data_IF_880787967787
#
_entry.id   IF_880787967787
#
_cell.length_a   1.000
_cell.length_b   1.000
_cell.length_c   1.000
_cell.angle_alpha   90.00
_cell.angle_beta   90.00
_cell.angle_gamma   90.00
#
_symmetry.space_group_name_H-M   'P 1'
#
loop_
_entity.id
_entity.type
_entity.pdbx_description
1 polymer ?
#
# COMPACT_ATOMS: atom_id res chain seq x y z
N UNK A 1 23.04 -24.29 39.55
CA UNK A 1 22.51 -25.54 40.94
C UNK A 1 22.38 -25.23 42.08
N UNK A 2 21.39 -24.27 42.37
CA UNK A 2 20.53 -23.53 43.41
C UNK A 2 19.37 -23.12 43.73
N UNK A 3 18.89 -23.49 42.63
CA UNK A 3 16.81 -23.05 42.33
C UNK A 3 16.25 -24.36 42.94
N UNK A 4 16.47 -25.81 42.58
CA UNK A 4 15.82 -27.03 42.73
C UNK A 4 16.28 -27.39 44.26
N UNK A 5 17.21 -26.82 45.15
CA UNK A 5 17.21 -27.07 46.57
C UNK A 5 16.17 -26.22 47.35
N UNK A 6 15.64 -25.97 47.04
CA UNK A 6 14.50 -24.58 47.80
C UNK A 6 13.29 -24.88 47.69
N UNK A 7 12.47 -25.54 46.55
CA UNK A 7 11.15 -26.14 46.57
C UNK A 7 11.18 -27.88 47.13
N UNK A 8 12.27 -28.64 46.96
CA UNK A 8 11.77 -29.90 47.63
C UNK A 8 11.64 -30.10 49.00
N UNK A 9 12.47 -28.93 49.82
CA UNK A 9 12.10 -29.09 51.30
C UNK A 9 10.97 -28.65 51.73
N UNK A 10 10.10 -27.75 50.87
CA UNK A 10 8.94 -27.47 51.41
C UNK A 10 7.43 -28.58 51.06
N UNK A 11 7.76 -29.37 49.84
CA UNK A 11 6.95 -30.53 49.39
C UNK A 11 6.78 -31.91 50.95
N UNK A 12 8.30 -32.03 51.00
CA UNK A 12 8.68 -32.94 52.12
C UNK A 12 7.35 -32.81 53.63
N UNK A 13 8.09 -31.66 54.03
CA UNK A 13 7.35 -30.91 55.29
C UNK A 13 5.35 -31.16 54.88
N UNK A 14 5.11 -30.56 53.94
CA UNK A 14 3.71 -30.38 53.21
C UNK A 14 3.15 -32.12 53.74
N UNK A 15 4.23 -33.26 53.00
CA UNK A 15 3.74 -34.47 52.51
C UNK A 15 3.57 -34.97 54.25
N UNK A 16 4.70 -34.76 54.84
CA UNK A 16 4.57 -35.06 56.39
C UNK A 16 3.31 -34.91 57.36
N UNK A 17 2.35 -33.26 57.07
CA UNK A 17 1.23 -32.80 57.85
C UNK A 17 0.28 -33.88 56.88
N UNK A 18 0.08 -33.93 55.69
CA UNK A 18 -0.48 -35.02 54.87
C UNK A 18 -0.58 -36.38 55.81
N UNK A 19 0.42 -36.96 55.64
CA UNK A 19 0.79 -38.31 56.68
C UNK A 19 -0.01 -38.43 57.99
N UNK A 20 -0.08 -37.46 58.86
CA UNK A 20 -0.51 -36.75 59.87
C UNK A 20 -1.68 -37.01 59.83
N UNK A 21 -2.70 -36.08 58.93
CA UNK A 21 -3.91 -35.74 58.90
C UNK A 21 -4.37 -37.51 57.97
N UNK A 22 -4.18 -37.94 57.65
CA UNK A 22 -4.77 -39.12 57.71
C UNK A 22 -4.84 -40.43 58.29
N UNK A 23 -3.51 -40.29 59.03
CA UNK A 23 -3.43 -41.18 60.48
C UNK A 23 -4.56 -40.25 61.39
N UNK A 24 -5.37 -38.83 61.83
CA UNK A 24 -6.04 -39.03 62.37
C UNK A 24 -7.33 -39.27 61.89
N UNK A 25 -7.65 -39.16 60.80
CA UNK A 25 -8.99 -39.68 59.81
C UNK A 25 -9.22 -40.81 59.34
N UNK A 26 -7.82 -41.75 60.04
CA UNK A 26 -7.69 -43.21 59.66
C UNK A 26 -8.54 -44.02 61.16
N UNK A 27 -7.62 -43.07 62.61
CA UNK A 27 -8.44 -43.07 63.68
C UNK A 27 -9.47 -42.85 63.93
N UNK A 28 -10.09 -41.37 63.31
CA UNK A 28 -11.33 -41.32 63.59
C UNK A 28 -12.84 -42.40 62.48
N UNK A 29 -12.46 -43.18 61.29
CA UNK A 29 -12.70 -44.07 60.79
C UNK A 29 -12.86 -45.42 61.79
N UNK A 30 -11.73 -45.57 62.49
CA UNK A 30 -12.01 -46.86 63.25
C UNK A 30 -12.84 -46.90 64.24
N UNK A 31 -12.41 -45.19 64.76
CA UNK A 31 -13.25 -44.93 66.47
C UNK A 31 -15.48 -45.46 65.61
N UNK A 32 -15.53 -44.77 64.32
CA UNK A 32 -16.97 -44.54 63.58
C UNK A 32 -17.32 -46.67 63.66
N UNK A 33 -16.96 -46.73 63.15
CA UNK A 33 -16.19 -48.78 62.68
C UNK A 33 -16.77 -49.35 64.23
N UNK A 34 -16.45 -48.76 65.45
CA UNK A 34 -16.24 -49.56 66.59
C UNK A 34 -17.88 -49.01 67.31
N UNK A 35 -18.13 -47.85 67.20
CA UNK A 35 -19.47 -47.23 67.47
C UNK A 35 -20.68 -47.46 66.51
N UNK A 36 -20.71 -48.21 65.03
CA UNK A 36 -21.25 -48.80 64.41
C UNK A 36 -21.52 -50.44 64.71
N UNK A 37 -20.06 -50.96 64.97
CA UNK A 37 -20.12 -52.21 65.53
C UNK A 37 -21.30 -52.32 66.55
N UNK A 38 -21.51 -51.32 67.59
CA UNK A 38 -21.62 -51.25 69.15
C UNK A 38 -23.37 -50.93 68.85
N UNK A 39 -23.76 -50.33 67.78
CA UNK A 39 -25.06 -49.70 67.42
C UNK A 39 -26.02 -50.66 66.85
N UNK A 40 -25.62 -51.73 65.73
CA UNK A 40 -26.24 -52.01 65.01
C UNK A 40 -26.12 -53.75 65.88
N UNK A 41 -25.56 -54.12 66.87
CA UNK A 41 -25.63 -55.46 67.37
C UNK A 41 -24.99 -56.77 66.06
N UNK A 42 -24.47 -56.86 65.48
CA UNK A 42 -24.23 -57.45 64.05
C UNK A 42 -22.66 -58.11 64.61
N UNK A 43 -23.02 -59.06 65.38
CA UNK A 43 -22.15 -59.99 65.46
C UNK A 43 -20.93 -60.56 63.70
N UNK A 44 -19.89 -60.60 64.25
CA UNK A 44 -19.00 -60.88 62.70
C UNK A 44 -19.28 -62.18 62.48
N UNK A 45 -20.06 -62.72 61.43
CA UNK A 45 -20.25 -64.09 60.80
C UNK A 45 -18.73 -64.64 60.83
N UNK A 46 -18.41 -65.88 61.05
CA UNK A 46 -17.57 -66.47 61.01
C UNK A 46 -16.99 -66.75 58.71
N UNK A 47 -16.28 -66.14 58.72
CA UNK A 47 -15.78 -66.49 57.22
C UNK A 47 -14.81 -67.26 57.61
N UNK A 48 -14.68 -68.37 56.83
CA UNK A 48 -13.43 -69.52 56.59
C UNK A 48 -12.76 -68.57 56.54
N UNK A 49 -11.32 -68.55 57.55
CA UNK A 49 -10.06 -68.28 56.89
C UNK A 49 -9.38 -69.37 56.50
N UNK A 50 -8.56 -68.78 55.52
CA UNK A 50 -7.99 -70.07 54.29
C UNK A 50 -6.64 -69.84 55.37
N UNK A 51 -6.04 -71.10 55.67
CA UNK A 51 -5.02 -71.77 56.11
C UNK A 51 -3.78 -70.70 55.96
N UNK A 52 -3.11 -70.41 56.62
CA UNK A 52 -2.25 -69.34 56.71
C UNK A 52 -1.31 -69.12 55.10
N UNK A 53 -0.80 -70.31 54.87
CA UNK A 53 -0.07 -70.46 53.72
C UNK A 53 -0.98 -70.10 52.71
N UNK A 54 -2.51 -70.85 52.00
CA UNK A 54 -2.85 -70.25 50.93
C UNK A 54 -3.26 -69.06 50.64
N UNK A 55 -3.31 -68.06 52.00
CA UNK A 55 -3.86 -66.62 51.63
C UNK A 55 -2.11 -65.87 50.53
N UNK A 56 -0.87 -66.56 51.38
CA UNK A 56 0.32 -65.51 50.91
C UNK A 56 0.33 -66.22 48.90
N UNK A 57 0.02 -67.75 48.59
CA UNK A 57 -0.03 -68.23 47.24
C UNK A 57 -0.68 -67.58 46.60
N UNK A 58 -2.49 -67.13 47.34
CA UNK A 58 -3.07 -66.55 46.12
C UNK A 58 -2.34 -64.97 45.91
N UNK A 59 -2.34 -64.26 46.90
CA UNK A 59 -1.64 -63.14 46.78
C UNK A 59 -0.54 -63.39 45.83
N UNK A 60 0.47 -63.79 45.22
CA UNK A 60 1.33 -64.09 44.77
C UNK A 60 0.65 -64.50 43.24
N UNK A 61 -0.11 -65.36 42.72
CA UNK A 61 -0.89 -65.69 41.88
C UNK A 61 -1.65 -63.94 41.56
N UNK A 62 -2.02 -63.18 42.46
CA UNK A 62 -2.96 -62.32 42.17
C UNK A 62 -1.87 -61.03 41.64
N UNK A 63 -0.59 -61.13 42.25
CA UNK A 63 0.44 -60.10 41.77
C UNK A 63 0.73 -60.36 40.70
N UNK A 64 1.26 -62.09 39.75
CA UNK A 64 0.87 -61.95 38.56
C UNK A 64 0.11 -62.06 37.69
N UNK A 65 -0.97 -62.40 37.68
CA UNK A 65 -2.06 -61.52 37.37
C UNK A 65 -2.40 -59.93 37.39
N UNK A 66 -1.47 -59.31 37.68
CA UNK A 66 -1.75 -57.89 37.62
C UNK A 66 -2.65 -57.23 38.72
N UNK A 67 -3.30 -58.15 39.40
CA UNK A 67 -4.54 -57.75 40.81
C UNK A 67 -4.15 -57.17 42.04
N UNK A 68 -3.82 -55.73 42.05
CA UNK A 68 -2.65 -55.44 43.02
C UNK A 68 -3.53 -55.28 44.34
N UNK A 69 -4.60 -54.93 44.32
CA UNK A 69 -5.70 -54.40 45.11
C UNK A 69 -6.01 -55.64 45.68
N UNK A 70 -6.62 -56.81 45.29
CA UNK A 70 -6.37 -58.34 46.30
C UNK A 70 -4.92 -58.73 46.51
N UNK A 71 -4.30 -58.92 45.98
CA UNK A 71 -2.89 -59.08 45.83
C UNK A 71 -2.64 -58.98 47.48
N UNK A 72 -2.49 -57.23 47.71
CA UNK A 72 -2.73 -56.70 48.62
C UNK A 72 -3.08 -57.62 49.80
N UNK A 73 -4.39 -57.29 49.67
CA UNK A 73 -5.41 -57.48 50.31
C UNK A 73 -5.12 -59.38 51.31
N UNK A 74 -4.97 -59.96 50.50
CA UNK A 74 -4.98 -61.47 50.27
C UNK A 74 -3.20 -61.27 51.44
N UNK A 75 -2.34 -60.77 51.08
CA UNK A 75 -0.98 -60.81 51.90
C UNK A 75 -0.63 -60.04 52.88
N UNK A 76 -1.69 -58.95 53.19
CA UNK A 76 -2.30 -58.09 54.73
C UNK A 76 -2.77 -59.44 55.38
N UNK A 77 -3.99 -59.97 55.03
CA UNK A 77 -4.40 -61.12 55.59
C UNK A 77 -3.42 -62.35 56.03
N UNK A 78 -2.77 -62.52 55.37
CA UNK A 78 -2.01 -63.82 55.59
C UNK A 78 -1.13 -63.29 56.60
N UNK A 79 -0.28 -61.97 56.58
CA UNK A 79 0.64 -62.06 57.75
C UNK A 79 -0.62 -61.46 58.97
N UNK A 80 -1.45 -60.76 58.95
CA UNK A 80 -2.33 -60.66 60.18
C UNK A 80 -2.80 -61.85 60.87
N UNK A 81 -2.25 -62.85 60.53
CA UNK A 81 -2.56 -64.57 61.45
C UNK A 81 -1.45 -65.00 61.48
N UNK A 82 0.10 -64.40 60.58
CA UNK A 82 1.42 -64.62 61.35
C UNK A 82 2.55 -63.80 61.44
N UNK A 83 2.33 -62.54 62.24
CA UNK A 83 2.98 -61.16 62.40
C UNK A 83 4.55 -61.57 62.58
N UNK A 84 5.41 -60.85 61.60
CA UNK A 84 6.51 -60.88 61.79
C UNK A 84 7.58 -62.04 61.06
N UNK A 85 6.54 -62.59 60.20
CA UNK A 85 7.09 -63.93 59.33
C UNK A 85 8.14 -63.28 58.81
N UNK A 86 8.98 -63.44 58.48
CA UNK A 86 10.05 -62.64 57.61
C UNK A 86 10.66 -63.44 56.40
N UNK A 87 10.34 -64.60 56.42
CA UNK A 87 10.37 -65.47 55.03
C UNK A 87 9.11 -65.40 53.87
N UNK A 88 7.97 -64.98 54.91
CA UNK A 88 6.92 -64.81 53.94
C UNK A 88 6.90 -63.27 54.17
N UNK A 89 7.37 -62.48 54.56
CA UNK A 89 7.63 -60.57 53.94
C UNK A 89 8.96 -60.92 52.83
N UNK A 90 9.14 -61.37 52.83
CA UNK A 90 10.84 -61.41 52.36
C UNK A 90 10.06 -62.05 50.65
N UNK A 91 9.44 -63.20 50.90
CA UNK A 91 8.86 -64.12 49.53
C UNK A 91 8.17 -62.88 48.72
N UNK A 92 7.09 -62.12 49.30
CA UNK A 92 5.96 -61.44 48.72
C UNK A 92 6.81 -60.04 48.48
N UNK A 93 8.03 -59.55 48.87
CA UNK A 93 8.77 -58.57 48.80
C UNK A 93 9.34 -59.23 47.20
N UNK A 94 10.08 -60.47 47.02
CA UNK A 94 11.04 -60.84 45.96
C UNK A 94 9.58 -60.79 44.43
N UNK A 95 8.69 -61.11 45.03
CA UNK A 95 7.23 -61.51 44.14
C UNK A 95 6.78 -59.86 43.21
N UNK A 96 7.01 -59.19 44.29
CA UNK A 96 6.67 -57.69 43.92
C UNK A 96 7.66 -56.93 43.25
N UNK A 97 9.46 -57.21 43.36
CA UNK A 97 10.46 -56.62 42.56
C UNK A 97 10.10 -57.66 41.20
N UNK A 98 9.62 -58.62 40.97
CA UNK A 98 9.63 -59.73 40.06
C UNK A 98 9.10 -59.03 39.19
N UNK A 99 7.51 -58.79 39.61
CA UNK A 99 6.25 -57.89 39.09
C UNK A 99 6.99 -56.62 38.64
N UNK A 100 7.65 -55.53 39.22
CA UNK A 100 7.82 -54.52 38.92
C UNK A 100 9.24 -54.90 37.54
N UNK A 101 10.11 -55.46 37.98
CA UNK A 101 10.71 -56.16 36.43
C UNK A 101 10.11 -55.92 35.47
N UNK A 102 8.99 -57.04 35.21
CA UNK A 102 8.18 -57.70 34.08
C UNK A 102 7.70 -55.87 33.78
N UNK A 103 7.05 -55.11 34.22
CA UNK A 103 6.47 -53.89 34.16
C UNK A 103 7.18 -52.81 33.35
N UNK A 104 9.04 -52.67 34.03
CA UNK A 104 10.15 -52.13 33.34
C UNK A 104 10.23 -52.75 31.69
N UNK A 105 10.12 -53.91 31.85
CA UNK A 105 10.42 -54.84 29.92
C UNK A 105 9.58 -54.12 29.54
N UNK A 106 7.97 -53.99 30.30
CA UNK A 106 6.91 -53.15 29.18
C UNK A 106 7.07 -51.82 28.95
N UNK A 107 8.18 -51.23 29.72
CA UNK A 107 8.27 -49.69 29.30
C UNK A 107 6.68 -48.99 30.21
N UNK A 108 6.57 -49.76 30.99
CA UNK A 108 5.42 -49.28 32.20
C UNK A 108 6.29 -48.96 33.61
N UNK A 109 7.37 -47.67 33.48
CA UNK A 109 7.73 -47.08 34.42
C UNK A 109 6.85 -46.78 35.85
N UNK A 110 5.90 -46.14 35.45
CA UNK A 110 4.94 -45.60 36.49
C UNK A 110 4.28 -46.59 37.15
N UNK A 111 3.60 -47.43 37.03
CA UNK A 111 3.33 -48.48 37.69
C UNK A 111 4.53 -49.44 38.19
N UNK A 112 5.62 -49.36 37.83
CA UNK A 112 6.40 -50.27 38.54
C UNK A 112 6.71 -49.20 39.89
N UNK A 113 6.59 -47.82 39.76
CA UNK A 113 7.31 -46.90 40.92
C UNK A 113 5.83 -47.38 41.50
N UNK A 114 4.60 -46.61 41.38
CA UNK A 114 3.99 -46.73 42.11
C UNK A 114 3.61 -48.05 43.34
N UNK A 115 4.22 -49.28 42.47
CA UNK A 115 3.75 -50.67 43.59
C UNK A 115 5.06 -50.68 43.86
N UNK A 116 6.12 -50.30 43.87
CA UNK A 116 7.14 -50.44 44.67
C UNK A 116 7.29 -49.04 45.76
N UNK A 117 6.66 -48.32 45.36
CA UNK A 117 6.41 -47.38 46.49
C UNK A 117 5.40 -47.98 47.64
N UNK A 118 4.35 -48.35 47.32
CA UNK A 118 3.57 -49.60 47.99
C UNK A 118 4.67 -50.51 48.97
N UNK A 119 5.61 -51.08 48.13
CA UNK A 119 6.04 -51.86 48.60
C UNK A 119 7.44 -51.33 49.78
N UNK A 120 7.33 -50.29 49.66
CA UNK A 120 8.57 -49.56 50.55
C UNK A 120 7.90 -49.17 51.69
N UNK A 121 6.52 -48.85 51.95
CA UNK A 121 5.49 -48.66 53.36
C UNK A 121 5.21 -49.57 53.46
N UNK A 122 5.22 -50.92 53.41
CA UNK A 122 4.54 -52.13 53.67
C UNK A 122 6.06 -52.52 54.72
N UNK A 123 7.30 -52.49 54.35
CA UNK A 123 8.10 -53.07 54.60
C UNK A 123 8.69 -52.07 55.72
N UNK A 124 8.65 -50.88 55.51
CA UNK A 124 8.70 -50.25 57.00
C UNK A 124 7.56 -49.81 58.21
N UNK A 125 6.28 -50.35 58.21
CA UNK A 125 5.29 -51.05 58.52
C UNK A 125 5.73 -52.51 59.03
N UNK A 126 6.49 -53.22 58.62
CA UNK A 126 6.59 -54.21 59.24
C UNK A 126 7.56 -54.73 60.18
N UNK A 127 8.35 -53.28 60.32
CA UNK A 127 9.58 -52.75 61.60
C UNK A 127 8.93 -52.96 62.97
N UNK A 128 7.88 -52.71 63.03
CA UNK A 128 7.30 -53.30 64.45
C UNK A 128 6.90 -54.26 64.63
N UNK A 129 7.22 -55.44 63.98
CA UNK A 129 6.53 -56.92 64.33
C UNK A 129 7.59 -57.96 64.09
N UNK A 130 8.57 -57.59 63.11
CA UNK A 130 10.14 -58.35 62.79
C UNK A 130 10.59 -58.39 64.42
N UNK A 131 11.00 -59.79 64.30
CA UNK A 131 12.33 -60.23 65.33
C UNK A 131 13.41 -59.46 65.62
N UNK A 132 13.50 -59.16 66.91
CA UNK A 132 14.81 -58.35 66.53
C UNK A 132 16.23 -58.78 65.77
N UNK A 133 16.27 -60.19 65.19
CA UNK A 133 17.11 -61.31 64.64
C UNK A 133 17.02 -61.01 62.91
N UNK A 134 15.74 -60.75 62.74
CA UNK A 134 15.95 -60.37 61.39
C UNK A 134 15.94 -58.48 60.90
N UNK A 135 15.90 -57.86 61.69
CA UNK A 135 15.69 -56.20 62.07
C UNK A 135 16.89 -55.94 60.72
N UNK A 136 18.16 -56.53 60.43
CA UNK A 136 19.23 -56.32 59.86
C UNK A 136 18.79 -56.63 58.23
N UNK A 137 17.96 -57.60 58.42
CA UNK A 137 17.57 -58.11 56.89
C UNK A 137 16.23 -57.04 56.21
N UNK A 138 15.63 -56.36 57.22
CA UNK A 138 14.59 -55.65 57.15
C UNK A 138 15.17 -54.41 56.02
N UNK A 139 16.22 -54.11 56.75
CA UNK A 139 16.99 -52.86 56.16
C UNK A 139 17.93 -53.09 54.59
N UNK A 140 18.25 -54.35 54.95
CA UNK A 140 19.08 -54.47 53.44
C UNK A 140 17.74 -54.89 52.40
N UNK A 141 16.09 -55.55 53.06
CA UNK A 141 15.26 -55.22 51.64
C UNK A 141 14.93 -53.77 51.29
N UNK A 142 14.76 -53.19 52.55
CA UNK A 142 14.34 -51.54 52.20
C UNK A 142 16.06 -50.73 51.19
N UNK A 143 17.11 -51.10 51.67
CA UNK A 143 18.11 -50.57 50.82
C UNK A 143 17.77 -51.43 49.65
N UNK A 144 17.68 -52.90 48.73
CA UNK A 144 17.23 -53.06 47.51
C UNK A 144 16.44 -52.35 46.77
N UNK A 145 15.30 -52.37 47.60
CA UNK A 145 13.95 -51.29 47.14
C UNK A 145 14.40 -50.11 46.61
N UNK A 146 15.07 -48.97 47.49
CA UNK A 146 15.71 -47.97 46.72
C UNK A 146 16.36 -47.89 45.30
N UNK A 147 17.42 -48.74 45.74
CA UNK A 147 18.81 -49.14 44.40
C UNK A 147 17.83 -49.68 43.33
N UNK A 148 16.53 -50.44 43.66
CA UNK A 148 15.52 -50.48 42.91
C UNK A 148 14.98 -49.52 41.59
N UNK A 149 14.19 -48.86 43.01
CA UNK A 149 13.48 -46.93 42.81
C UNK A 149 14.47 -46.30 41.75
N UNK A 150 15.58 -46.69 42.19
CA UNK A 150 16.75 -45.59 41.36
C UNK A 150 16.83 -46.26 40.00
N UNK A 151 17.15 -47.24 39.50
CA UNK A 151 17.51 -48.46 38.66
C UNK A 151 16.07 -47.41 37.17
N UNK A 152 15.27 -47.71 38.26
CA UNK A 152 13.72 -47.21 37.14
C UNK A 152 13.56 -45.92 36.82
N UNK A 153 14.11 -45.15 37.94
CA UNK A 153 14.44 -43.82 37.64
C UNK A 153 15.47 -43.79 36.38
N UNK A 154 16.24 -44.08 36.48
CA UNK A 154 17.53 -43.81 35.62
C UNK A 154 17.23 -44.60 34.25
N UNK A 155 16.75 -45.86 34.06
CA UNK A 155 15.75 -46.26 32.69
C UNK A 155 15.16 -45.31 32.58
N UNK A 156 14.02 -44.83 33.27
CA UNK A 156 13.00 -43.93 32.42
C UNK A 156 13.75 -42.37 31.53
N UNK A 157 14.62 -42.18 32.69
CA UNK A 157 15.60 -41.11 31.80
C UNK A 157 16.14 -41.17 30.78
N UNK A 158 16.92 -42.76 30.53
CA UNK A 158 17.50 -43.08 29.69
C UNK A 158 16.28 -43.39 28.11
N UNK A 159 15.19 -43.57 28.31
CA UNK A 159 13.97 -43.77 27.24
C UNK A 159 13.95 -42.60 26.56
N UNK A 160 13.41 -41.62 27.85
CA UNK A 160 12.87 -40.15 27.35
C UNK A 160 14.38 -39.41 26.93
N UNK A 161 15.95 -39.57 26.78
CA UNK A 161 16.63 -38.88 26.09
C UNK A 161 17.06 -39.98 24.84
N UNK A 162 16.70 -41.14 25.02
CA UNK A 162 16.26 -41.88 23.25
C UNK A 162 15.10 -41.33 22.83
N UNK A 163 14.21 -41.08 23.14
CA UNK A 163 13.06 -40.34 22.52
C UNK A 163 13.22 -38.93 21.66
N UNK A 164 13.82 -37.99 22.95
CA UNK A 164 13.97 -36.90 22.55
C UNK A 164 15.51 -37.12 21.43
N UNK A 165 16.19 -37.55 21.36
CA UNK A 165 17.23 -37.53 20.00
C UNK A 165 17.03 -37.95 19.29
N UNK A 166 15.90 -39.24 19.35
CA UNK A 166 15.23 -39.58 18.11
C UNK A 166 14.23 -38.39 17.19
N UNK A 167 13.75 -37.98 17.81
CA UNK A 167 12.68 -36.82 17.46
C UNK A 167 13.49 -35.63 17.34
N UNK A 168 14.85 -34.66 17.88
CA UNK A 168 15.75 -34.31 17.45
C UNK A 168 16.45 -34.52 15.93
N UNK A 169 16.57 -35.31 15.79
CA UNK A 169 17.27 -36.28 14.97
C UNK A 169 16.37 -36.12 13.48
N UNK A 170 15.04 -36.55 13.61
CA UNK A 170 13.88 -36.76 12.70
C UNK A 170 13.76 -34.73 12.19
N UNK A 171 13.61 -34.02 13.18
CA UNK A 171 13.54 -32.38 12.91
C UNK A 171 14.79 -32.17 12.27
N UNK A 172 16.14 -32.37 12.86
CA UNK A 172 17.08 -31.77 11.71
C UNK A 172 17.19 -32.30 10.51
N UNK A 173 16.43 -33.17 10.26
CA UNK A 173 16.95 -34.05 8.57
C UNK A 173 15.68 -33.51 8.28
N UNK A 174 14.51 -33.01 8.63
CA UNK A 174 13.38 -32.17 7.80
C UNK A 174 14.11 -30.95 7.44
N UNK A 175 14.69 -30.38 8.16
CA UNK A 175 15.09 -28.84 8.38
C UNK A 175 16.17 -29.06 7.03
N UNK A 176 17.21 -29.74 6.75
CA UNK A 176 18.25 -30.61 6.07
C UNK A 176 17.49 -30.08 4.58
N UNK A 177 16.72 -31.01 4.23
CA UNK A 177 15.35 -31.51 2.99
C UNK A 177 14.74 -30.16 2.72
N UNK A 178 14.31 -29.20 3.72
CA UNK A 178 13.60 -28.09 3.26
C UNK A 178 14.72 -26.63 2.77
N UNK A 179 15.81 -26.89 3.47
CA UNK A 179 16.93 -25.95 3.03
C UNK A 179 17.48 -26.77 1.68
N UNK A 180 17.72 -27.56 1.29
CA UNK A 180 18.07 -28.13 -0.10
C UNK A 180 17.24 -28.12 -0.94
N UNK A 181 15.98 -27.91 -0.77
CA UNK A 181 14.56 -27.70 -1.73
C UNK A 181 14.80 -26.06 -2.20
N UNK A 182 14.50 -26.27 -3.65
CA UNK A 182 14.87 -24.83 -4.28
C UNK A 182 13.53 -24.83 -4.35
N UNK A 183 12.57 -23.83 -3.79
CA UNK A 183 11.08 -23.46 -4.36
C UNK A 183 10.92 -23.02 -5.74
N UNK A 184 9.80 -23.81 -6.25
CA UNK A 184 9.47 -23.55 -8.03
C UNK A 184 8.48 -22.14 -7.37
N UNK A 185 8.91 -21.66 -8.54
CA UNK A 185 8.58 -19.95 -8.75
C UNK A 185 6.69 -20.07 -8.68
N UNK A 186 6.38 -20.97 -8.68
CA UNK A 186 5.04 -20.55 -8.65
C UNK A 186 3.88 -20.33 -6.62
N UNK A 187 4.79 -21.12 -5.73
CA UNK A 187 3.89 -20.68 -4.54
C UNK A 187 5.43 -20.51 -2.92
N UNK A 188 6.26 -19.39 -3.67
CA UNK A 188 7.11 -18.95 -2.63
C UNK A 188 7.02 -18.61 -1.50
N UNK A 189 5.49 -18.21 -1.10
CA UNK A 189 5.08 -17.68 0.15
C UNK A 189 4.53 -19.07 0.87
N UNK A 190 3.99 -20.42 0.27
CA UNK A 190 3.83 -21.34 1.23
C UNK A 190 5.20 -21.65 1.84
N UNK A 191 6.52 -22.22 0.78
CA UNK A 191 7.42 -22.30 1.31
C UNK A 191 8.06 -21.56 2.79
N UNK A 192 7.73 -20.06 2.65
CA UNK A 192 8.53 -19.32 3.81
C UNK A 192 7.63 -19.50 4.91
N UNK A 193 5.84 -19.66 4.72
CA UNK A 193 5.55 -20.72 6.31
C UNK A 193 5.78 -22.16 6.75
N UNK A 194 5.97 -22.79 5.49
CA UNK A 194 6.61 -24.12 6.12
C UNK A 194 8.21 -24.07 6.85
N UNK A 195 9.11 -22.60 6.26
CA UNK A 195 10.00 -22.46 7.04
C UNK A 195 9.71 -21.96 8.16
N UNK A 196 8.96 -20.99 8.58
CA UNK A 196 8.81 -20.08 9.88
C UNK A 196 8.29 -21.38 10.80
N UNK A 197 7.36 -22.67 10.30
CA UNK A 197 7.32 -23.42 11.57
C UNK A 197 8.42 -24.29 11.91
N UNK A 198 9.00 -24.20 10.93
CA UNK A 198 10.39 -25.23 11.14
C UNK A 198 11.30 -24.69 11.97
N UNK A 199 11.21 -22.90 12.24
CA UNK A 199 11.77 -22.20 12.89
C UNK A 199 11.55 -22.55 14.57
N UNK A 200 9.92 -22.41 14.83
CA UNK A 200 9.56 -22.39 15.63
C UNK A 200 9.69 -23.88 16.63
N UNK A 201 9.10 -24.89 15.90
CA UNK A 201 9.47 -26.13 16.22
C UNK A 201 11.27 -26.12 16.63
N UNK A 202 11.92 -25.86 15.94
CA UNK A 202 13.58 -26.13 16.58
C UNK A 202 13.55 -24.76 18.13
N UNK A 203 13.08 -23.66 17.97
CA UNK A 203 13.17 -22.77 18.92
C UNK A 203 12.19 -23.36 19.85
N UNK A 204 11.53 -24.43 20.22
CA UNK A 204 10.25 -25.21 20.81
C UNK A 204 11.34 -26.16 22.35
N UNK A 205 12.48 -26.73 21.86
CA UNK A 205 13.40 -27.67 22.19
C UNK A 205 14.00 -27.24 23.46
N UNK A 206 13.44 -28.18 24.73
CA UNK A 206 13.88 -27.67 25.76
C UNK A 206 15.63 -27.37 25.84
N UNK A 207 16.30 -26.61 26.05
CA UNK A 207 18.20 -26.66 26.35
C UNK A 207 18.38 -27.42 27.26
N UNK A 208 17.62 -28.35 28.27
CA UNK A 208 18.12 -28.88 29.58
C UNK A 208 18.26 -30.34 28.81
N UNK A 209 17.68 -30.43 27.98
CA UNK A 209 17.26 -32.00 27.63
C UNK A 209 18.27 -32.32 26.41
N UNK A 210 18.79 -31.49 25.78
CA UNK A 210 19.83 -31.62 24.51
C UNK A 210 21.35 -31.78 24.93
N UNK A 211 21.85 -32.68 23.83
CA UNK A 211 23.70 -32.45 23.80
C UNK A 211 24.18 -31.23 23.06
N UNK A 212 25.23 -30.90 24.42
CA UNK A 212 25.99 -29.69 23.60
C UNK A 212 25.81 -29.49 22.19
N UNK A 213 25.96 -30.79 21.37
CA UNK A 213 26.86 -30.50 19.89
C UNK A 213 25.10 -30.56 19.10
N UNK A 214 24.30 -30.52 19.74
CA UNK A 214 22.63 -30.97 19.15
C UNK A 214 22.33 -30.00 19.02
N UNK A 215 22.64 -28.92 20.12
CA UNK A 215 22.24 -27.16 20.51
C UNK A 215 23.09 -26.64 19.36
N UNK A 216 24.29 -26.56 19.40
CA UNK A 216 25.39 -25.60 18.26
C UNK A 216 24.28 -26.10 16.66
N UNK A 217 24.05 -27.39 16.24
CA UNK A 217 23.40 -27.23 15.04
C UNK A 217 22.18 -26.62 14.88
N UNK A 218 21.34 -26.90 16.12
CA UNK A 218 20.33 -26.30 15.96
C UNK A 218 20.18 -24.76 15.59
N UNK A 219 21.04 -23.97 16.58
CA UNK A 219 21.52 -22.91 16.31
C UNK A 219 21.75 -22.50 14.67
N UNK A 220 22.61 -23.23 14.29
CA UNK A 220 23.82 -23.04 13.03
C UNK A 220 22.30 -23.28 11.95
N UNK A 221 20.91 -24.30 12.15
CA UNK A 221 20.04 -24.05 11.05
C UNK A 221 18.81 -23.02 11.43
N UNK A 222 18.58 -22.68 12.66
CA UNK A 222 17.90 -21.73 13.19
C UNK A 222 18.53 -20.39 12.13
N UNK A 223 19.73 -20.27 12.27
CA UNK A 223 20.36 -18.99 11.50
C UNK A 223 20.25 -19.24 9.65
N UNK A 224 20.30 -20.30 9.29
CA UNK A 224 20.47 -20.92 7.94
C UNK A 224 18.74 -20.74 7.50
N UNK A 225 17.93 -21.28 8.07
CA UNK A 225 16.29 -20.29 8.11
C UNK A 225 16.23 -19.74 8.17
N UNK A 226 16.44 -18.19 8.75
CA UNK A 226 16.49 -17.14 9.10
C UNK A 226 17.03 -16.52 7.67
N UNK A 227 17.86 -16.49 7.48
CA UNK A 227 18.49 -16.04 5.95
C UNK A 227 18.24 -16.36 4.66
N UNK A 228 17.51 -17.67 4.40
CA UNK A 228 17.06 -18.00 3.52
C UNK A 228 15.21 -17.62 3.45
N UNK A 229 15.02 -17.39 4.69
CA UNK A 229 13.39 -16.45 4.70
C UNK A 229 13.38 -15.32 3.93
N UNK A 230 14.64 -14.42 4.78
CA UNK A 230 14.99 -12.89 4.47
C UNK A 230 15.00 -12.66 3.11
N UNK A 231 16.04 -14.30 2.21
CA UNK A 231 16.25 -13.62 0.99
C UNK A 231 15.00 -14.04 0.14
N UNK A 232 14.14 -14.80 0.68
CA UNK A 232 12.82 -15.41 0.10
C UNK A 232 11.66 -13.91 -0.06
N UNK A 233 11.92 -13.44 1.04
CA UNK A 233 10.58 -12.46 1.47
C UNK A 233 11.19 -11.14 0.45
N UNK A 234 12.50 -11.09 0.28
CA UNK A 234 12.75 -9.87 -0.80
C UNK A 234 13.00 -10.41 -2.09
N UNK A 235 13.17 -11.62 -2.34
CA UNK A 235 12.49 -11.82 -3.86
C UNK A 235 10.84 -11.51 -3.85
N UNK A 236 10.40 -12.13 -3.12
CA UNK A 236 8.78 -11.99 -3.66
C UNK A 236 8.02 -10.36 -3.27
N UNK A 237 8.72 -9.49 -2.74
CA UNK A 237 8.76 -8.05 -2.79
C UNK A 237 9.13 -7.92 -3.82
N UNK A 238 9.82 -7.71 -4.32
CA UNK A 238 10.76 -7.76 -5.85
C UNK A 238 9.81 -7.94 -6.84
N UNK A 239 9.45 -9.21 -6.32
CA UNK A 239 8.60 -9.63 -7.47
C UNK A 239 7.20 -9.05 -7.89
N UNK A 240 6.34 -9.04 -6.77
CA UNK A 240 5.30 -8.13 -6.42
C UNK A 240 5.25 -6.58 -6.54
N UNK A 241 6.61 -6.02 -6.57
CA UNK A 241 6.78 -4.74 -7.19
C UNK A 241 6.79 -4.63 -8.52
N UNK A 242 7.48 -5.60 -8.74
CA UNK A 242 7.68 -5.62 -10.56
C UNK A 242 6.62 -6.26 -11.44
N UNK A 243 5.69 -6.45 -10.84
CA UNK A 243 4.17 -6.64 -11.75
C UNK A 243 3.18 -5.55 -11.28
N UNK A 244 3.29 -5.42 -10.29
CA UNK A 244 2.77 -3.76 -10.24
C UNK A 244 3.32 -2.78 -10.89
N UNK A 245 4.24 -2.57 -11.20
CA UNK A 245 4.84 -1.54 -11.85
C UNK A 245 4.41 -1.63 -13.22
N UNK A 246 5.05 -3.21 -13.73
CA UNK A 246 4.74 -3.65 -15.18
C UNK A 246 2.84 -2.95 -15.71
N UNK A 247 2.27 -3.48 -14.72
CA UNK A 247 0.45 -3.28 -14.86
C UNK A 247 0.29 -1.86 -15.07
N UNK A 248 0.74 -1.08 -13.86
CA UNK A 248 1.00 0.05 -14.02
C UNK A 248 1.27 1.04 -15.44
N UNK A 249 2.54 1.05 -15.74
CA UNK A 249 3.29 1.24 -17.30
C UNK A 249 2.00 1.02 -18.13
N UNK A 250 1.38 -0.15 -18.31
CA UNK A 250 0.79 -0.82 -19.10
C UNK A 250 -0.58 0.36 -19.07
N UNK A 251 -0.83 0.49 -18.26
CA UNK A 251 -2.13 1.08 -17.94
C UNK A 251 -2.17 2.59 -18.33
N UNK A 252 -0.91 3.01 -18.17
CA UNK A 252 -0.19 4.33 -18.50
C UNK A 252 0.24 4.44 -20.31
N UNK A 253 0.45 3.87 -20.76
CA UNK A 253 0.35 3.47 -22.34
C UNK A 253 -0.92 3.39 -22.47
N UNK A 254 -1.95 2.50 -22.47
CA UNK A 254 -2.91 2.25 -22.61
C UNK A 254 -3.88 3.88 -22.90
N UNK A 255 -3.71 4.50 -21.93
CA UNK A 255 -4.60 5.80 -21.72
C UNK A 255 -3.51 7.11 -22.39
N UNK A 256 -1.90 6.73 -23.10
CA UNK A 256 -1.61 7.82 -24.11
C UNK A 256 -1.93 7.70 -25.14
N UNK A 257 -2.43 6.33 -25.51
CA UNK A 257 -2.74 5.50 -26.73
C UNK A 257 -4.15 6.41 -27.04
N UNK A 258 -5.29 5.90 -26.60
CA UNK A 258 -6.36 6.57 -26.22
C UNK A 258 -6.68 8.14 -26.65
N UNK A 259 -5.80 8.63 -25.13
CA UNK A 259 -5.75 10.08 -25.72
C UNK A 259 -5.20 10.55 -27.59
N UNK A 260 -4.51 9.77 -28.06
CA UNK A 260 -3.90 10.10 -29.56
C UNK A 260 -4.59 9.75 -30.55
N UNK A 261 -5.82 8.87 -30.05
CA UNK A 261 -6.69 7.78 -30.98
C UNK A 261 -8.38 8.58 -30.64
N UNK A 262 -8.30 9.59 -29.98
CA UNK A 262 -9.40 10.37 -29.80
C UNK A 262 -10.00 11.60 -30.44
N UNK A 263 -10.55 12.14 -30.85
CA UNK A 263 -10.84 13.53 -31.99
C UNK A 263 -10.17 14.29 -31.23
N UNK A 264 -9.47 15.22 -31.78
CA UNK A 264 -8.77 16.57 -31.01
C UNK A 264 -9.39 17.71 -30.63
N UNK A 265 -10.76 17.87 -30.78
CA UNK A 265 -11.32 18.63 -30.09
C UNK A 265 -12.16 17.82 -28.77
N UNK A 266 -12.02 16.66 -28.23
CA UNK A 266 -13.14 16.01 -27.84
C UNK A 266 -12.33 15.86 -26.26
N UNK A 267 -13.31 16.03 -25.17
CA UNK A 267 -13.09 16.23 -23.74
C UNK A 267 -12.49 15.43 -22.94
N UNK A 268 -12.17 14.31 -24.04
CA UNK A 268 -11.48 12.87 -23.57
C UNK A 268 -10.34 12.87 -23.56
N UNK A 269 -9.65 13.80 -24.48
CA UNK A 269 -8.52 13.98 -24.48
C UNK A 269 -7.72 14.45 -23.60
N UNK A 270 -8.30 15.65 -22.61
CA UNK A 270 -7.80 16.29 -21.48
C UNK A 270 -7.94 14.64 -20.67
N UNK A 271 -9.16 14.08 -20.60
CA UNK A 271 -9.39 13.00 -19.23
C UNK A 271 -8.25 11.54 -19.11
N UNK A 272 -7.85 11.78 -20.54
CA UNK A 272 -6.94 10.46 -20.61
C UNK A 272 -5.69 10.80 -20.42
N UNK A 273 -4.81 12.14 -21.14
CA UNK A 273 -3.94 12.58 -20.85
C UNK A 273 -3.82 12.90 -19.26
N UNK A 274 -4.16 13.80 -18.48
CA UNK A 274 -4.62 13.67 -17.22
C UNK A 274 -4.33 12.38 -16.37
N UNK A 275 -5.16 10.91 -16.38
CA UNK A 275 -5.18 9.88 -16.19
C UNK A 275 -3.52 9.36 -16.30
N UNK A 276 -2.85 8.96 -17.07
CA UNK A 276 -1.69 8.84 -17.53
C UNK A 276 -1.03 9.28 -17.21
N UNK A 277 -0.80 10.59 -16.68
CA UNK A 277 0.02 11.44 -15.67
C UNK A 277 -0.44 11.05 -14.21
N UNK A 278 -0.76 10.82 -13.85
CA UNK A 278 -1.30 10.24 -12.58
C UNK A 278 -0.79 9.12 -11.95
N UNK A 279 -1.31 8.06 -13.15
CA UNK A 279 -0.60 6.64 -13.08
C UNK A 279 1.00 6.71 -12.81
N UNK A 280 2.06 7.48 -13.99
CA UNK A 280 3.21 7.96 -13.93
C UNK A 280 3.45 8.20 -12.65
N UNK A 281 2.96 9.28 -11.91
CA UNK A 281 3.45 9.89 -10.75
C UNK A 281 3.15 8.58 -9.72
N UNK A 282 2.15 7.59 -9.85
CA UNK A 282 1.66 6.52 -8.54
C UNK A 282 3.26 5.95 -9.00
N UNK A 283 3.73 5.61 -10.30
CA UNK A 283 4.94 4.50 -10.26
C UNK A 283 6.43 5.54 -9.58
N UNK A 284 6.09 6.44 -10.12
CA UNK A 284 7.27 7.26 -8.69
C UNK A 284 7.32 7.16 -7.28
N UNK A 285 6.39 6.85 -7.09
CA UNK A 285 5.70 6.63 -5.78
C UNK A 285 6.35 4.99 -5.11
N UNK A 286 5.68 4.06 -6.33
CA UNK A 286 5.82 2.84 -5.43
C UNK A 286 7.07 2.34 -5.52
N UNK A 287 7.89 2.48 -6.47
CA UNK A 287 9.09 2.38 -6.85
C UNK A 287 10.52 3.08 -7.12
N UNK A 288 10.68 3.54 -5.70
CA UNK A 288 11.90 4.89 -6.48
C UNK A 288 13.52 4.57 -6.75
N UNK A 289 13.55 3.18 -5.77
CA UNK A 289 14.81 2.72 -5.91
C UNK A 289 15.26 1.43 -6.94
N UNK A 290 13.89 1.12 -7.50
CA UNK A 290 13.93 0.51 -8.42
C UNK A 290 14.43 0.51 -10.25
N UNK A 291 15.70 0.17 -10.50
CA UNK A 291 16.33 0.60 -11.81
C UNK A 291 15.05 0.67 -12.93
N UNK A 292 14.49 -0.72 -12.91
CA UNK A 292 13.40 -1.02 -14.20
C UNK A 292 12.14 -0.18 -14.02
N UNK A 293 11.75 0.73 -12.94
CA UNK A 293 10.82 1.66 -12.75
C UNK A 293 11.49 2.96 -13.23
N UNK A 294 12.71 3.36 -13.16
CA UNK A 294 12.98 4.09 -13.82
C UNK A 294 12.80 4.27 -15.16
N UNK A 295 13.83 3.64 -15.56
CA UNK A 295 13.32 3.47 -17.08
C UNK A 295 12.52 4.08 -17.74
N UNK A 296 11.31 2.98 -16.88
CA UNK A 296 9.19 3.01 -17.80
C UNK A 296 9.21 4.39 -17.57
N UNK A 297 9.36 5.20 -16.49
CA UNK A 297 8.78 6.19 -16.29
C UNK A 297 9.50 7.21 -17.17
N UNK A 298 10.44 7.08 -17.05
CA UNK A 298 11.42 8.09 -18.43
C UNK A 298 10.52 8.00 -19.67
N UNK A 299 10.36 6.61 -20.07
CA UNK A 299 9.88 6.05 -21.62
C UNK A 299 8.92 6.76 -21.61
N UNK A 300 7.66 6.84 -20.43
CA UNK A 300 6.65 6.68 -20.32
C UNK A 300 6.34 8.84 -20.64
N UNK A 301 7.09 9.32 -19.78
CA UNK A 301 6.78 10.54 -19.48
C UNK A 301 7.54 11.17 -21.04
N UNK A 302 8.29 10.80 -21.47
CA UNK A 302 8.50 11.04 -23.15
C UNK A 302 7.77 10.85 -24.14
N UNK A 303 7.02 9.47 -23.99
CA UNK A 303 5.83 8.99 -24.77
C UNK A 303 4.57 10.35 -24.08
N UNK A 304 4.37 10.63 -23.00
CA UNK A 304 2.97 11.49 -22.78
C UNK A 304 3.25 12.87 -23.53
N UNK A 305 4.66 13.28 -23.34
CA UNK A 305 4.93 15.03 -24.06
C UNK A 305 4.94 14.61 -25.42
N UNK A 306 5.50 13.63 -25.85
CA UNK A 306 5.10 13.72 -27.60
C UNK A 306 3.82 13.21 -28.18
N UNK A 307 3.03 13.04 -26.95
CA UNK A 307 1.78 12.35 -27.32
C UNK A 307 1.26 14.05 -26.95
N UNK A 308 1.09 14.64 -25.91
CA UNK A 308 0.53 15.88 -25.90
C UNK A 308 0.85 17.08 -27.05
N UNK A 309 2.16 16.50 -27.68
CA UNK A 309 2.35 18.09 -28.64
C UNK A 309 1.73 17.49 -30.31
N UNK A 310 1.47 16.19 -30.65
CA UNK A 310 1.44 15.40 -31.27
C UNK A 310 -0.66 15.72 -31.28
N UNK A 311 -1.01 16.26 -30.53
CA UNK A 311 -2.31 16.15 -29.93
C UNK A 311 -2.68 17.97 -30.38
N UNK A 312 -1.68 18.94 -30.06
CA UNK A 312 -1.70 20.10 -29.83
C UNK A 312 -1.69 20.42 -31.05
N UNK A 313 -0.58 19.66 -32.20
CA UNK A 313 -0.65 19.80 -33.73
C UNK A 313 -1.51 19.67 -34.13
N UNK A 314 -2.23 18.43 -34.02
CA UNK A 314 -3.91 18.39 -34.74
C UNK A 314 -4.81 19.06 -34.39
N UNK A 315 -5.06 19.33 -33.17
CA UNK A 315 -6.06 20.83 -32.61
C UNK A 315 -5.51 22.28 -33.73
N UNK A 316 -4.54 22.29 -33.23
CA UNK A 316 -4.34 23.40 -34.42
C UNK A 316 -4.26 23.34 -35.62
N UNK A 317 -3.87 22.30 -36.26
CA UNK A 317 -4.47 22.47 -38.20
C UNK A 317 -5.93 22.22 -38.12
N UNK A 318 -6.82 21.75 -37.36
CA UNK A 318 -8.04 21.91 -37.54
C UNK A 318 -8.60 23.23 -37.20
N UNK A 319 -7.92 24.51 -36.32
CA UNK A 319 -8.55 25.73 -36.12
C UNK A 319 -7.80 26.17 -36.95
N UNK A 320 -6.37 26.09 -37.64
CA UNK A 320 -5.85 26.78 -38.84
C UNK A 320 -6.98 26.44 -40.05
N UNK A 321 -7.60 25.00 -40.34
CA UNK A 321 -8.48 25.43 -41.38
C UNK A 321 -9.32 26.03 -41.54
N UNK A 322 -10.48 26.36 -40.65
CA UNK A 322 -10.97 26.92 -40.09
C UNK A 322 -10.81 28.62 -41.08
N UNK A 323 -9.77 29.05 -40.37
CA UNK A 323 -9.25 30.45 -40.37
C UNK A 323 -9.12 30.39 -42.23
N UNK A 324 -8.48 29.47 -42.59
CA UNK A 324 -8.42 29.32 -44.19
C UNK A 324 -9.51 29.88 -45.11
N UNK A 325 -10.12 28.38 -44.37
CA UNK A 325 -12.12 28.71 -44.86
C UNK A 325 -12.81 30.19 -44.78
N UNK A 326 -12.55 30.69 -44.11
CA UNK A 326 -12.83 32.17 -43.64
C UNK A 326 -12.16 32.95 -44.24
N UNK A 327 -10.67 32.75 -44.56
CA UNK A 327 -9.96 33.42 -45.35
C UNK A 327 -10.22 33.80 -46.65
N UNK A 328 -10.57 32.38 -47.43
CA UNK A 328 -10.96 32.06 -48.41
C UNK A 328 -12.50 32.37 -49.09
N UNK A 329 -13.03 33.02 -47.99
CA UNK A 329 -14.55 33.87 -47.87
C UNK A 329 -14.92 35.27 -48.76
N UNK A 330 -13.60 35.96 -48.06
CA UNK A 330 -13.16 37.23 -48.55
C UNK A 330 -12.89 37.54 -49.67
N UNK A 331 -13.87 37.49 -50.54
CA UNK A 331 -13.48 38.21 -52.37
C UNK A 331 -13.49 39.69 -52.22
N UNK A 332 -12.51 40.47 -52.32
CA UNK A 332 -12.02 41.84 -52.17
C UNK A 332 -11.96 41.70 -53.51
N UNK A 333 -12.52 42.35 -54.41
CA UNK A 333 -12.02 42.84 -56.00
C UNK A 333 -10.80 43.80 -55.89
N UNK A 334 -10.54 44.32 -56.64
CA UNK A 334 -10.20 45.80 -57.19
C UNK A 334 -11.26 46.96 -57.26
N UNK A 335 -12.48 46.44 -57.75
CA UNK A 335 -13.51 47.82 -57.48
C UNK A 335 -14.23 47.97 -56.12
N UNK A 336 -13.94 47.27 -55.80
CA UNK A 336 -14.19 46.80 -53.80
C UNK A 336 -14.44 48.39 -53.75
N UNK A 337 -15.39 48.83 -52.89
CA UNK A 337 -15.60 50.62 -52.25
C UNK A 337 -14.45 50.09 -50.76
N UNK A 338 -13.62 50.81 -50.53
CA UNK A 338 -12.77 51.12 -50.27
C UNK A 338 -12.96 50.75 -48.39
N UNK A 339 -14.18 51.12 -48.39
CA UNK A 339 -14.78 51.14 -46.86
C UNK A 339 -15.23 49.87 -46.86
N UNK A 340 -16.10 49.25 -47.60
CA UNK A 340 -16.03 47.67 -47.86
C UNK A 340 -15.24 46.67 -47.44
N UNK A 341 -14.35 46.81 -48.10
CA UNK A 341 -12.89 46.43 -48.17
C UNK A 341 -12.41 46.79 -46.67
N UNK A 342 -11.84 47.57 -45.90
CA UNK A 342 -11.77 47.73 -44.86
C UNK A 342 -12.62 46.99 -43.31
N UNK A 343 -13.89 46.98 -43.67
CA UNK A 343 -15.04 46.21 -43.15
C UNK A 343 -14.74 44.81 -42.97
N UNK A 344 -15.18 44.60 -44.44
CA UNK A 344 -14.31 42.65 -44.53
C UNK A 344 -13.38 42.46 -43.96
N UNK A 345 -11.82 42.85 -44.43
CA UNK A 345 -10.90 42.84 -43.72
C UNK A 345 -10.68 42.92 -41.90
N UNK A 346 -11.42 43.76 -41.52
CA UNK A 346 -11.22 44.21 -40.13
C UNK A 346 -12.55 42.71 -39.38
N UNK A 347 -13.18 42.24 -39.77
CA UNK A 347 -13.74 41.41 -39.77
C UNK A 347 -13.12 40.20 -39.41
N UNK A 348 -12.67 39.99 -40.62
CA UNK A 348 -11.62 38.78 -40.69
C UNK A 348 -10.26 38.98 -39.58
N UNK A 349 -10.33 39.85 -39.46
CA UNK A 349 -8.76 40.01 -38.13
C UNK A 349 -9.49 40.07 -36.84
N UNK A 350 -10.72 40.03 -36.23
CA UNK A 350 -11.10 39.83 -35.22
C UNK A 350 -11.08 38.15 -35.02
N UNK A 351 -11.76 37.70 -36.44
CA UNK A 351 -11.99 36.04 -36.22
C UNK A 351 -10.98 35.40 -36.14
N UNK A 352 -9.61 36.04 -36.78
CA UNK A 352 -8.31 35.56 -36.98
C UNK A 352 -7.49 35.50 -35.35
N UNK A 353 -8.01 36.93 -34.95
CA UNK A 353 -7.57 37.34 -33.47
C UNK A 353 -8.04 35.79 -32.61
N UNK A 354 -9.47 35.76 -32.72
CA UNK A 354 -10.34 35.00 -31.68
C UNK A 354 -9.82 33.39 -31.84
N UNK A 355 -9.69 32.88 -33.01
CA UNK A 355 -9.55 31.45 -33.02
C UNK A 355 -7.41 31.43 -32.75
N UNK A 356 -6.80 32.35 -33.54
CA UNK A 356 -5.67 32.21 -33.02
C UNK A 356 -5.35 31.93 -31.56
N UNK A 357 -6.05 32.11 -30.87
CA UNK A 357 -6.17 32.31 -28.85
C UNK A 357 -6.24 30.46 -28.94
N UNK A 358 -7.20 29.22 -29.73
CA UNK A 358 -7.45 27.86 -29.48
C UNK A 358 -5.85 27.42 -30.47
N UNK A 359 -4.94 28.09 -30.52
CA UNK A 359 -4.03 27.41 -31.38
C UNK A 359 -2.84 27.22 -30.11
N UNK A 360 -2.51 25.95 -30.76
CA UNK A 360 -1.58 25.53 -29.13
C UNK A 360 -0.40 24.66 -29.39
N UNK A 361 0.02 24.64 -30.78
CA UNK A 361 1.25 24.60 -31.72
C UNK A 361 2.07 25.53 -32.04
N UNK A 362 3.12 26.09 -32.33
CA UNK A 362 4.09 26.99 -31.88
C UNK A 362 4.15 27.27 -33.24
N UNK A 363 4.35 26.36 -34.27
CA UNK A 363 4.41 26.44 -35.53
C UNK A 363 2.73 27.08 -36.45
N UNK A 364 1.50 26.72 -35.72
CA UNK A 364 0.61 27.60 -36.08
C UNK A 364 0.21 28.64 -35.29
N UNK A 365 0.90 29.08 -34.62
CA UNK A 365 0.77 30.97 -34.07
C UNK A 365 1.66 31.31 -34.99
N UNK A 366 2.84 30.76 -35.10
CA UNK A 366 3.93 31.82 -36.13
C UNK A 366 2.91 31.98 -37.33
N UNK A 367 2.04 30.98 -38.15
CA UNK A 367 1.21 31.18 -38.96
C UNK A 367 0.20 32.36 -38.99
N UNK A 368 -0.77 32.00 -38.03
CA UNK A 368 -1.36 33.33 -37.60
C UNK A 368 -1.26 34.65 -37.10
N UNK A 369 0.09 34.74 -36.75
CA UNK A 369 0.87 35.80 -36.61
C UNK A 369 1.12 36.08 -37.88
N UNK A 370 1.36 35.53 -38.75
CA UNK A 370 2.30 36.25 -40.28
C UNK A 370 1.02 36.55 -41.30
N UNK A 371 -0.29 35.75 -40.67
CA UNK A 371 -1.57 36.47 -41.22
C UNK A 371 -2.06 37.71 -41.31
N UNK A 372 -1.99 37.92 -39.58
CA UNK A 372 -2.50 39.29 -39.03
C UNK A 372 -2.17 39.82 -39.12
N UNK A 373 -0.30 40.14 -39.94
CA UNK A 373 0.74 41.34 -40.12
C UNK A 373 0.43 41.56 -41.45
N UNK A 374 -0.25 40.69 -42.14
CA UNK A 374 -0.91 40.54 -43.53
C UNK A 374 -1.89 41.20 -43.84
N UNK A 375 -2.89 40.71 -42.99
CA UNK A 375 -4.53 41.48 -42.93
C UNK A 375 -4.36 42.72 -42.62
N UNK A 376 -3.42 43.35 -41.45
CA UNK A 376 -3.01 44.75 -41.01
C UNK A 376 -2.55 45.09 -42.13
N UNK A 377 -1.51 45.16 -43.06
CA UNK A 377 -1.04 45.73 -44.34
C UNK A 377 -2.03 46.29 -45.00
N UNK A 378 -2.82 44.98 -45.55
CA UNK A 378 -3.97 45.26 -46.70
C UNK A 378 -5.39 46.47 -45.79
N UNK A 379 -5.24 46.45 -44.72
CA UNK A 379 -6.49 47.10 -44.12
C UNK A 379 -5.55 48.87 -44.65
N UNK A 380 -4.41 48.75 -44.07
CA UNK A 380 -3.80 49.96 -44.32
C UNK A 380 -3.67 50.42 -45.57
N UNK A 381 -3.07 49.63 -46.77
CA UNK A 381 -3.22 49.94 -47.85
C UNK A 381 -4.77 50.01 -48.28
N UNK A 382 -5.95 50.11 -48.16
CA UNK A 382 -6.95 50.29 -48.31
C UNK A 382 -7.47 51.60 -47.85
N UNK A 383 -6.72 52.15 -46.68
CA UNK A 383 -7.38 53.42 -45.55
C UNK A 383 -6.36 54.49 -46.81
N UNK A 384 -4.81 53.86 -46.87
CA UNK A 384 -4.57 54.99 -48.05
C UNK A 384 -5.01 55.12 -49.14
N UNK A 385 -5.79 54.03 -49.89
CA UNK A 385 -6.53 54.48 -50.81
C UNK A 385 -7.54 55.23 -50.90
N UNK A 386 -8.11 55.25 -49.65
CA UNK A 386 -9.36 55.53 -49.46
C UNK A 386 -9.57 57.63 -49.22
N UNK A 387 -8.33 57.92 -48.14
CA UNK A 387 -7.81 59.23 -48.09
C UNK A 387 -7.43 59.79 -49.28
N UNK A 388 -6.27 58.95 -50.27
CA UNK A 388 -5.76 59.84 -51.16
C UNK A 388 -7.50 59.73 -52.31
N UNK A 389 -8.38 59.24 -52.37
CA UNK A 389 -9.11 59.92 -52.64
C UNK A 389 -10.36 60.41 -52.49
N UNK A 390 -10.40 60.57 -51.20
CA UNK A 390 -10.60 61.94 -50.75
C UNK A 390 -10.03 63.10 -50.59
N UNK A 391 -8.68 63.15 -50.57
CA UNK A 391 -8.21 64.32 -51.13
C UNK A 391 -7.98 64.80 -52.17
N UNK A 392 -8.17 64.10 -53.71
CA UNK A 392 -8.58 64.02 -54.81
C UNK A 392 -9.42 65.19 -55.02
N UNK A 393 -11.12 64.52 -54.39
CA UNK A 393 -11.97 65.33 -54.53
C UNK A 393 -12.04 66.41 -53.65
N UNK A 394 -11.27 66.81 -52.43
CA UNK A 394 -11.05 68.10 -52.18
C UNK A 394 -10.49 69.34 -52.35
N UNK A 395 -9.24 68.41 -53.15
CA UNK A 395 -8.90 69.25 -53.91
C UNK A 395 -9.16 70.21 -55.43
N UNK A 396 -10.28 68.82 -56.01
CA UNK A 396 -10.61 69.76 -57.06
C UNK A 396 -11.95 70.37 -56.60
N UNK A 397 -12.41 69.89 -55.39
CA UNK A 397 -12.89 71.44 -54.76
C UNK A 397 -12.47 72.90 -54.40
N UNK A 398 -11.46 72.69 -54.11
CA UNK A 398 -10.22 73.83 -53.69
C UNK A 398 -10.19 74.63 -54.79
N UNK A 399 -9.69 73.72 -55.67
CA UNK A 399 -9.51 74.32 -57.15
C UNK A 399 -10.73 75.22 -58.08
N UNK A 400 -11.68 74.11 -57.80
CA UNK A 400 -13.19 74.62 -58.60
C UNK A 400 -13.33 76.01 -57.87
N UNK A 401 -13.10 76.35 -56.74
CA UNK A 401 -13.46 77.11 -55.71
C UNK A 401 -12.92 78.53 -56.24
N UNK A 402 -11.51 78.40 -56.05
CA UNK A 402 -10.38 79.13 -56.35
C UNK A 402 -10.30 79.76 -57.67
N UNK A 403 -10.72 79.08 -58.93
CA UNK A 403 -10.69 79.59 -60.45
C UNK A 403 -11.80 80.29 -60.10
N UNK A 404 -12.74 80.02 -59.88
CA UNK A 404 -14.29 80.13 -60.08
C UNK A 404 -14.26 81.76 -59.53
N UNK A 405 -13.81 82.49 -58.77
CA UNK A 405 -14.00 83.68 -58.05
C UNK A 405 -12.60 84.36 -58.31
N UNK A 406 -11.41 83.94 -58.34
CA UNK A 406 -10.18 84.42 -58.25
C UNK A 406 -10.39 85.84 -58.89
N UNK A 407 -10.81 85.74 -59.90
CA UNK A 407 -11.19 87.13 -60.25
C UNK A 407 -11.53 88.50 -60.09
N UNK A 408 -12.26 88.10 -58.65
CA UNK A 408 -12.93 89.12 -57.59
C UNK A 408 -11.86 89.35 -56.46
N UNK A 409 -10.92 88.62 -56.18
CA UNK A 409 -9.96 89.28 -55.46
C UNK A 409 -9.03 90.56 -55.12
N UNK A 410 -9.66 91.21 -54.87
CA UNK A 410 -8.32 92.53 -54.61
C UNK A 410 -9.26 94.01 -55.90
N UNK A 411 -10.42 93.72 -56.68
CA UNK A 411 -11.10 94.43 -57.30
C UNK A 411 -12.61 94.61 -56.41
N UNK A 412 -12.67 94.31 -55.57
CA UNK A 412 -13.68 94.02 -54.29
C UNK A 412 -14.99 92.99 -54.93
N UNK A 413 -15.29 92.12 -53.95
CA UNK A 413 -16.87 91.57 -54.17
C UNK A 413 -17.54 92.45 -54.87
N UNK A 414 -18.45 91.84 -56.17
CA UNK A 414 -19.07 92.28 -57.22
C UNK A 414 -20.62 91.53 -56.30
N UNK A 415 -20.68 90.54 -56.46
CA UNK A 415 -21.82 89.94 -54.98
C UNK A 415 -21.29 89.16 -54.37
N UNK A 416 -21.24 89.62 -52.81
CA UNK A 416 -20.51 89.26 -51.91
C UNK A 416 -21.29 87.80 -51.42
N UNK A 417 -22.49 87.85 -51.43
CA UNK A 417 -23.57 87.29 -50.63
C UNK A 417 -23.14 85.30 -51.65
N UNK A 418 -22.63 85.26 -52.89
CA UNK A 418 -22.28 85.00 -53.90
C UNK A 418 -21.07 83.85 -53.69
N UNK A 419 -20.06 85.21 -53.26
CA UNK A 419 -18.61 83.96 -52.47
C UNK A 419 -18.89 83.94 -51.31
N UNK A 420 -19.74 84.29 -50.22
CA UNK A 420 -20.02 83.43 -48.91
C UNK A 420 -20.64 82.57 -49.36
N UNK A 421 -21.31 82.29 -49.84
CA UNK A 421 -22.30 81.18 -50.33
C UNK A 421 -21.22 79.93 -51.09
N UNK A 422 -20.17 80.53 -52.04
CA UNK A 422 -19.80 79.70 -52.28
C UNK A 422 -18.50 78.71 -51.20
N UNK A 423 -17.57 79.57 -50.75
CA UNK A 423 -16.93 79.20 -49.44
C UNK A 423 -17.84 78.14 -48.81
N UNK A 424 -18.62 78.20 -48.34
CA UNK A 424 -19.78 77.25 -47.96
C UNK A 424 -19.86 75.88 -48.62
N UNK A 425 -19.98 76.38 -49.64
CA UNK A 425 -20.22 75.36 -50.93
C UNK A 425 -19.68 74.12 -51.13
N UNK A 426 -18.13 74.45 -51.33
CA UNK A 426 -17.01 74.34 -51.86
C UNK A 426 -15.99 73.57 -50.76
N UNK A 427 -16.10 74.83 -49.90
CA UNK A 427 -14.71 74.38 -48.97
C UNK A 427 -15.51 73.97 -47.43
N UNK A 428 -16.59 73.99 -47.33
CA UNK A 428 -17.54 73.90 -45.90
C UNK A 428 -17.33 72.21 -45.41
N UNK A 429 -18.15 71.25 -47.00
CA UNK A 429 -17.78 70.23 -46.07
C UNK A 429 -16.33 69.26 -46.40
N UNK A 430 -15.37 70.00 -46.32
CA UNK A 430 -13.90 69.39 -46.41
C UNK A 430 -13.81 69.24 -44.81
N UNK A 431 -13.09 68.25 -44.43
CA UNK A 431 -12.42 67.79 -43.01
C UNK A 431 -11.21 67.95 -43.36
N UNK A 432 -10.44 68.77 -43.31
CA UNK A 432 -8.58 69.36 -43.30
C UNK A 432 -7.80 68.10 -42.53
N UNK A 433 -8.84 67.23 -41.65
CA UNK A 433 -7.57 66.22 -41.07
C UNK A 433 -6.90 64.71 -41.96
N UNK A 434 -8.07 64.85 -42.55
CA UNK A 434 -7.43 63.71 -43.95
C UNK A 434 -6.79 64.21 -45.08
N UNK A 435 -6.43 65.62 -45.09
CA UNK A 435 -5.38 66.06 -46.49
C UNK A 435 -4.33 66.08 -45.73
N UNK A 436 -3.10 66.20 -46.57
CA UNK A 436 -1.81 66.49 -46.53
C UNK A 436 -1.15 67.64 -46.34
N UNK A 437 -0.32 67.90 -45.87
CA UNK A 437 0.04 69.21 -45.70
C UNK A 437 0.21 70.34 -46.76
N UNK A 438 0.68 69.81 -47.74
CA UNK A 438 0.26 70.87 -49.03
C UNK A 438 -1.03 71.62 -49.30
N UNK A 439 -1.94 69.93 -49.49
CA UNK A 439 -3.39 70.26 -49.77
C UNK A 439 -4.57 71.10 -48.54
N UNK A 440 -4.16 71.05 -47.03
CA UNK A 440 -4.07 72.05 -45.99
C UNK A 440 -3.86 73.28 -46.31
N UNK A 441 -2.64 73.32 -46.76
CA UNK A 441 -2.09 74.67 -47.34
C UNK A 441 -2.67 75.49 -48.03
N UNK A 442 -2.91 74.32 -49.19
CA UNK A 442 -3.92 75.43 -50.33
C UNK A 442 -5.48 75.35 -50.18
N UNK A 443 -6.19 74.47 -48.97
CA UNK A 443 -7.41 75.08 -48.57
C UNK A 443 -6.98 76.18 -47.79
N UNK A 444 -6.25 76.45 -46.91
CA UNK A 444 -6.18 77.33 -45.52
C UNK A 444 -6.18 78.75 -46.28
N UNK A 445 -4.86 78.91 -47.68
CA UNK A 445 -4.73 80.23 -48.51
C UNK A 445 -6.14 80.30 -49.01
N UNK A 446 -6.62 79.37 -49.76
CA UNK A 446 -8.10 79.98 -50.80
C UNK A 446 -9.16 80.38 -49.56
N UNK A 447 -9.16 79.74 -48.51
CA UNK A 447 -10.24 80.08 -47.27
C UNK A 447 -9.75 81.78 -47.02
N UNK A 448 -8.45 81.78 -46.50
CA UNK A 448 -7.78 82.98 -46.00
C UNK A 448 -8.02 84.59 -47.15
N UNK A 449 -7.75 84.40 -48.13
CA UNK A 449 -7.93 85.01 -49.50
C UNK A 449 -8.95 85.64 -49.30
N UNK A 450 -10.20 84.71 -49.57
CA UNK A 450 -11.80 84.89 -49.61
C UNK A 450 -12.31 85.45 -48.11
N UNK A 451 -11.67 84.94 -47.43
CA UNK A 451 -12.18 85.54 -46.05
C UNK A 451 -11.85 86.87 -45.50
N UNK A 452 -10.73 87.54 -46.14
CA UNK A 452 -10.30 88.61 -45.48
C UNK A 452 -10.98 89.87 -46.35
N UNK A 453 -11.76 89.28 -47.27
CA UNK A 453 -12.30 90.53 -48.50
C UNK A 453 -13.88 90.44 -47.92
N UNK A 454 -14.19 89.72 -47.04
CA UNK A 454 -15.79 89.46 -46.31
C UNK A 454 -15.76 90.45 -45.60
N UNK A 455 -17.06 91.33 -45.35
CA UNK A 455 -17.63 92.22 -44.26
C UNK A 455 -17.72 91.63 -43.24
N UNK A 456 -17.71 92.06 -41.95
CA UNK A 456 -17.38 91.76 -40.73
C UNK A 456 -18.37 91.14 -40.11
N UNK A 457 -19.29 91.58 -40.63
CA UNK A 457 -20.90 91.37 -40.61
C UNK A 457 -21.43 89.77 -40.73
N UNK A 458 -20.19 89.12 -42.34
CA UNK A 458 -20.02 87.92 -42.69
C UNK A 458 -19.21 86.98 -42.43
N UNK A 459 -18.25 87.21 -41.82
CA UNK A 459 -17.38 86.62 -41.21
C UNK A 459 -17.17 85.81 -40.22
N UNK A 460 -17.80 86.47 -39.39
CA UNK A 460 -18.56 85.43 -37.81
C UNK A 460 -19.30 84.79 -37.66
N UNK A 461 -20.52 84.93 -38.74
CA UNK A 461 -21.25 83.62 -39.17
C UNK A 461 -21.11 82.88 -39.90
N UNK A 462 -20.00 82.71 -40.75
CA UNK A 462 -19.26 82.35 -41.93
C UNK A 462 -18.50 81.15 -40.88
N UNK A 463 -17.88 81.93 -40.15
CA UNK A 463 -16.89 80.88 -39.44
C UNK A 463 -17.79 79.54 -38.37
N UNK A 464 -18.36 80.16 -37.73
CA UNK A 464 -18.99 79.27 -37.13
C UNK A 464 -20.30 78.26 -37.94
N UNK A 465 -20.96 78.74 -39.53
CA UNK A 465 -21.08 78.19 -39.98
C UNK A 465 -19.81 76.79 -40.39
N UNK A 466 -18.75 77.43 -41.10
CA UNK A 466 -18.17 76.23 -41.65
C UNK A 466 -17.58 75.28 -40.47
N UNK A 467 -17.19 75.03 -38.96
CA UNK A 467 -17.13 74.58 -38.00
C UNK A 467 -18.69 73.78 -37.77
N UNK A 468 -19.86 74.15 -37.93
CA UNK A 468 -20.54 72.81 -37.47
C UNK A 468 -21.24 72.54 -38.36
N UNK A 469 -20.56 72.77 -39.54
CA UNK A 469 -21.01 72.20 -41.00
C UNK A 469 -20.77 70.63 -40.86
N UNK A 470 -21.28 70.00 -41.12
CA UNK A 470 -21.39 68.37 -41.13
C UNK A 470 -20.12 67.87 -42.70
N UNK A 471 -19.23 67.71 -42.05
CA UNK A 471 -17.75 67.49 -42.98
C UNK A 471 -18.24 65.96 -43.84
N UNK A 472 -17.70 65.99 -45.10
CA UNK A 472 -17.79 64.74 -46.21
C UNK A 472 -17.37 63.23 -45.42
N UNK A 473 -17.88 62.22 -45.11
CA UNK A 473 -17.33 61.17 -44.20
C UNK A 473 -16.58 60.61 -45.11
N UNK A 474 -15.56 60.33 -44.45
CA UNK A 474 -14.31 59.15 -45.57
C UNK A 474 -14.69 58.01 -45.75
N UNK A 475 -15.80 57.11 -45.16
CA UNK A 475 -16.21 56.00 -45.75
C UNK A 475 -16.72 56.45 -46.94
N UNK A 476 -16.93 57.44 -47.48
CA UNK A 476 -17.64 57.28 -48.96
C UNK A 476 -16.41 57.62 -50.01
N UNK A 477 -15.23 57.20 -50.08
CA UNK A 477 -14.34 57.14 -50.46
C UNK A 477 -13.62 56.20 -50.64
#
# INVERSE_FOLDING_TARGET
MAFYAGKAGNNIATIDNFATSLDDLRLDVQHLEQELAKKTGIRPKNRHHPKTDQAFVKAEALLKQGDLANAGLYFSNGISQAPGNWDKINRYQQSVLDYCRQRIDNSDYEMALNVLGDMNTFMRTQALYVPVQDIEKLQQALTDIAQFKQSIVDKMTQASQMETAQFVKTLLSQTDELLAQNPSADNPALHVETLKENIFALQSLDANILKPNDSSKIAHQITQLENTIATLEQQLATAQAANTISTLAQRATQFIDNAKNEPAQSDLVLYYLTSAESIIRQLVLVAPNMEMAKTQIATLSEQLEQAKQEIAKRQSETVLHEIVQASEQIKIDKRTQAQKAIEQLSQFRQLLAEKSSQLSSVEALEKAQAWMEEVNNQIANWQAKQTRKYEQWAIMKITTFYNRYQDELGAGFTDEDRVYSGIIRFLGNIDIRYLSTPAQTAYNEAFQKFYAELRDDQKIPLSSKMTLMDKKPLSNF
#
